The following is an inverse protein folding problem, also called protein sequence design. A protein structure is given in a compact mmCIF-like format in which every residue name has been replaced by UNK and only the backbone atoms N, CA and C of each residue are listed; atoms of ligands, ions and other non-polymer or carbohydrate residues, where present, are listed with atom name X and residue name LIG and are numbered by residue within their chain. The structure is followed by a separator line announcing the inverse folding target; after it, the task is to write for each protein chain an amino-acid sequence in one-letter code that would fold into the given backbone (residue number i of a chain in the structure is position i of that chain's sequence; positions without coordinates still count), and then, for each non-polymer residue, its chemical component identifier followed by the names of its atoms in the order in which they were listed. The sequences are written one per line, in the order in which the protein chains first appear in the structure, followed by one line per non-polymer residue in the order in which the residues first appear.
data_IF_297121962387
#
_entry.id   IF_297121962387
#
_cell.length_a   1.000
_cell.length_b   1.000
_cell.length_c   1.000
_cell.angle_alpha   90.00
_cell.angle_beta   90.00
_cell.angle_gamma   90.00
#
_symmetry.space_group_name_H-M   'P 1'
#
loop_
_entity.id
_entity.type
_entity.pdbx_description
1 polymer ?
#
# COMPACT_ATOMS: atom_id res chain seq x y z
N UNK A 1 -54.26 -68.85 26.49
CA UNK A 1 -53.26 -69.89 25.44
C UNK A 1 -52.55 -69.16 24.53
N UNK A 2 -51.30 -69.17 24.89
CA UNK A 2 -50.15 -70.09 25.10
C UNK A 2 -49.91 -70.28 23.85
N UNK A 3 -48.93 -70.15 23.98
CA UNK A 3 -47.56 -69.84 24.48
C UNK A 3 -45.93 -70.03 23.13
N UNK A 4 -45.12 -69.47 23.59
CA UNK A 4 -43.58 -69.61 23.97
C UNK A 4 -42.77 -70.15 22.54
N UNK A 5 -41.77 -69.47 23.02
CA UNK A 5 -39.88 -69.87 22.61
C UNK A 5 -39.68 -70.34 21.21
N UNK A 6 -38.50 -69.37 20.47
CA UNK A 6 -37.39 -69.77 21.08
C UNK A 6 -36.11 -68.61 21.02
N UNK A 7 -35.38 -68.72 21.90
CA UNK A 7 -34.07 -67.53 21.66
C UNK A 7 -33.14 -67.43 20.38
N UNK A 8 -32.32 -66.48 20.70
CA UNK A 8 -31.18 -66.30 19.41
C UNK A 8 -30.46 -64.86 19.50
N UNK A 9 -29.59 -64.72 20.85
CA UNK A 9 -28.60 -64.34 21.65
C UNK A 9 -28.06 -63.41 19.96
N UNK A 10 -27.54 -61.80 20.28
CA UNK A 10 -26.25 -61.21 19.11
C UNK A 10 -26.51 -59.57 19.18
N UNK A 11 -25.75 -59.40 20.45
CA UNK A 11 -25.41 -57.88 20.91
C UNK A 11 -25.00 -57.14 20.21
N UNK A 12 -25.44 -55.95 19.84
CA UNK A 12 -25.23 -54.73 18.80
C UNK A 12 -23.79 -54.91 19.37
N UNK A 13 -22.37 -54.22 18.40
CA UNK A 13 -21.09 -53.73 18.54
C UNK A 13 -21.38 -52.51 18.71
N UNK A 14 -20.55 -51.82 19.84
CA UNK A 14 -20.50 -50.33 20.04
C UNK A 14 -19.39 -50.22 19.00
N UNK A 15 -19.31 -49.03 18.49
CA UNK A 15 -18.46 -48.65 17.34
C UNK A 15 -17.02 -48.13 18.40
N UNK A 16 -16.23 -48.82 18.35
CA UNK A 16 -15.07 -48.33 18.88
C UNK A 16 -14.28 -47.10 18.64
N UNK A 17 -14.45 -46.13 19.45
CA UNK A 17 -13.33 -44.80 19.45
C UNK A 17 -11.88 -44.95 18.73
N UNK A 18 -11.50 -44.93 17.66
CA UNK A 18 -10.40 -45.09 17.50
C UNK A 18 -9.89 -43.31 17.01
N UNK A 19 -9.18 -42.90 18.25
CA UNK A 19 -8.69 -41.44 18.15
C UNK A 19 -7.67 -41.10 19.62
N UNK A 20 -6.48 -41.75 19.22
CA UNK A 20 -5.54 -41.62 20.41
C UNK A 20 -4.37 -41.96 20.04
N UNK A 21 -3.66 -42.05 18.75
CA UNK A 21 -2.46 -42.27 18.84
C UNK A 21 -1.26 -41.28 18.06
N UNK A 22 -1.86 -40.63 17.30
CA UNK A 22 -1.52 -38.97 16.63
C UNK A 22 -1.50 -38.26 17.53
N UNK A 23 -2.28 -38.08 17.92
CA UNK A 23 -2.47 -37.14 18.92
C UNK A 23 -0.99 -36.94 20.32
N UNK A 24 -0.98 -37.86 20.74
CA UNK A 24 -0.11 -38.14 21.63
C UNK A 24 1.64 -37.88 20.90
N UNK A 25 1.60 -38.17 19.59
CA UNK A 25 2.93 -38.45 19.01
C UNK A 25 3.34 -36.34 19.06
N UNK A 26 2.12 -36.13 18.88
CA UNK A 26 2.22 -34.37 18.27
C UNK A 26 2.66 -33.56 19.85
N UNK A 27 1.95 -33.97 20.67
CA UNK A 27 2.03 -33.42 22.32
C UNK A 27 3.66 -33.79 22.66
N UNK A 28 4.05 -35.13 22.99
CA UNK A 28 5.54 -35.19 22.59
C UNK A 28 6.47 -34.49 22.07
N UNK A 29 6.57 -34.38 20.96
CA UNK A 29 7.05 -33.38 19.88
C UNK A 29 7.12 -31.51 20.50
N UNK A 30 6.12 -31.21 21.26
CA UNK A 30 6.08 -29.64 21.56
C UNK A 30 6.39 -29.69 22.89
N UNK A 31 6.48 -30.65 23.71
CA UNK A 31 7.38 -31.02 25.10
C UNK A 31 8.33 -30.70 24.71
N UNK A 32 8.92 -31.78 23.74
CA UNK A 32 10.37 -32.06 23.56
C UNK A 32 10.75 -30.35 23.31
N UNK A 33 10.16 -30.22 22.41
CA UNK A 33 10.98 -28.72 21.84
C UNK A 33 10.99 -27.66 22.76
N UNK A 34 10.01 -27.81 23.86
CA UNK A 34 9.66 -26.45 24.87
C UNK A 34 10.87 -26.87 25.83
N UNK A 35 11.33 -28.41 26.31
CA UNK A 35 12.38 -28.43 26.90
C UNK A 35 13.67 -28.08 26.28
N UNK A 36 13.95 -28.27 24.54
CA UNK A 36 15.45 -27.90 24.25
C UNK A 36 15.53 -26.03 24.10
N UNK A 37 14.07 -25.53 24.16
CA UNK A 37 13.94 -24.18 24.51
C UNK A 37 14.42 -23.54 25.50
N UNK A 38 14.00 -24.75 26.72
CA UNK A 38 14.69 -24.24 27.99
C UNK A 38 15.78 -24.12 28.47
N UNK A 39 16.03 -25.43 27.75
CA UNK A 39 17.83 -25.55 28.15
C UNK A 39 18.49 -24.52 27.36
N UNK A 40 18.09 -24.07 26.18
CA UNK A 40 18.81 -23.04 25.57
C UNK A 40 18.68 -21.55 26.14
N UNK A 41 17.72 -21.89 26.62
CA UNK A 41 17.41 -20.09 27.23
C UNK A 41 18.33 -20.37 28.51
N UNK A 42 18.78 -21.00 28.90
CA UNK A 42 19.45 -21.93 31.00
C UNK A 42 20.84 -21.46 30.21
N UNK A 43 21.36 -22.06 29.03
CA UNK A 43 22.75 -22.43 28.53
C UNK A 43 23.48 -20.91 28.30
N UNK A 44 22.61 -20.13 27.56
CA UNK A 44 22.65 -18.47 27.56
C UNK A 44 22.85 -17.56 28.50
N UNK A 45 22.01 -17.75 29.59
CA UNK A 45 21.85 -17.41 30.83
C UNK A 45 22.98 -18.01 31.51
N UNK A 46 23.77 -18.36 31.58
CA UNK A 46 24.56 -19.55 32.30
C UNK A 46 26.03 -18.88 31.48
N UNK A 47 26.06 -18.44 30.09
CA UNK A 47 26.85 -17.82 29.17
C UNK A 47 27.39 -16.53 29.92
N UNK A 48 26.38 -15.89 30.05
CA UNK A 48 26.31 -14.66 30.48
C UNK A 48 27.18 -14.35 31.43
N UNK A 49 25.86 -14.96 32.51
CA UNK A 49 26.91 -15.01 33.75
C UNK A 49 28.31 -15.01 34.05
N UNK A 50 28.65 -15.67 33.30
CA UNK A 50 30.36 -16.66 33.36
C UNK A 50 31.22 -15.24 32.57
N UNK A 51 30.71 -14.46 31.88
CA UNK A 51 30.97 -12.98 31.28
C UNK A 51 31.43 -12.04 31.91
N UNK A 52 30.18 -11.86 33.25
CA UNK A 52 30.35 -10.88 34.01
C UNK A 52 31.16 -10.92 35.40
N UNK A 53 31.35 -12.35 35.67
CA UNK A 53 32.01 -12.80 36.61
C UNK A 53 33.71 -12.66 36.41
N UNK A 54 34.14 -12.94 34.68
CA UNK A 54 35.54 -12.95 34.46
C UNK A 54 35.70 -11.28 34.36
N UNK A 55 34.76 -10.19 34.13
CA UNK A 55 34.73 -8.76 34.36
C UNK A 55 35.23 -7.80 35.49
N UNK A 56 35.18 -8.93 36.85
CA UNK A 56 35.47 -8.58 38.03
C UNK A 56 36.61 -8.49 38.22
N UNK A 57 37.56 -9.28 37.74
CA UNK A 57 38.60 -9.34 38.61
C UNK A 57 40.02 -8.74 37.38
N UNK A 58 39.91 -7.70 37.52
CA UNK A 58 41.55 -7.52 36.95
C UNK A 58 41.89 -5.93 37.98
N UNK A 59 43.19 -6.06 38.31
CA UNK A 59 43.66 -5.17 39.87
C UNK A 59 44.32 -4.22 39.48
N UNK A 60 44.15 -2.93 40.03
CA UNK A 60 44.52 -2.00 40.97
C UNK A 60 45.66 -1.48 39.94
N UNK A 61 46.12 -0.42 39.61
CA UNK A 61 47.40 0.27 39.40
C UNK A 61 47.04 1.77 39.40
N UNK A 62 48.27 2.51 40.34
CA UNK A 62 48.29 3.72 40.50
C UNK A 62 48.71 4.81 39.97
N UNK A 63 48.38 6.01 40.40
CA UNK A 63 49.13 7.86 39.31
C UNK A 63 48.39 8.23 38.43
N UNK A 64 48.82 9.22 37.98
CA UNK A 64 48.56 10.85 38.86
C UNK A 64 47.69 11.49 37.85
N UNK A 65 47.29 12.91 38.27
CA UNK A 65 47.82 14.18 38.45
C UNK A 65 45.97 15.05 38.69
N UNK A 66 45.87 16.12 39.28
CA UNK A 66 45.97 17.22 39.42
C UNK A 66 45.25 18.28 39.23
N UNK A 67 43.98 18.60 39.56
CA UNK A 67 43.20 19.96 40.01
C UNK A 67 43.85 20.92 38.89
N UNK A 68 42.21 21.48 38.66
CA UNK A 68 41.71 22.68 39.05
C UNK A 68 40.03 23.07 39.16
N UNK A 69 39.39 23.61 40.67
CA UNK A 69 39.00 24.72 40.25
C UNK A 69 36.98 24.84 39.45
N UNK A 70 36.03 25.08 40.76
CA UNK A 70 34.82 25.02 40.13
C UNK A 70 34.94 27.09 40.51
N UNK A 71 33.76 27.74 39.96
CA UNK A 71 32.50 27.43 40.64
C UNK A 71 31.44 28.14 39.90
N UNK A 72 30.07 27.69 40.17
CA UNK A 72 28.94 28.77 40.74
C UNK A 72 28.12 28.55 39.31
N UNK A 73 27.04 27.83 39.64
CA UNK A 73 25.63 28.15 39.46
C UNK A 73 24.65 29.47 40.35
N UNK A 74 24.18 30.45 39.41
CA UNK A 74 23.22 31.31 40.41
C UNK A 74 21.88 31.70 39.39
N UNK A 75 21.15 30.62 39.99
CA UNK A 75 19.73 31.18 39.82
C UNK A 75 19.57 32.61 40.56
N UNK A 76 18.40 33.78 40.07
CA UNK A 76 17.19 34.03 40.48
C UNK A 76 16.39 34.48 39.41
N UNK A 77 14.68 34.20 39.76
CA UNK A 77 13.77 34.75 38.51
C UNK A 77 13.59 36.15 39.18
N UNK A 78 12.81 36.68 38.46
CA UNK A 78 11.40 37.77 38.73
C UNK A 78 10.77 38.78 37.47
N UNK A 79 9.45 38.49 37.64
CA UNK A 79 8.30 39.32 37.03
C UNK A 79 8.25 39.87 38.08
N UNK A 80 7.81 41.22 37.74
CA UNK A 80 6.37 41.49 37.40
C UNK A 80 6.12 43.15 36.61
N UNK A 81 5.11 44.17 36.62
CA UNK A 81 3.65 44.21 36.62
C UNK A 81 3.09 44.65 35.86
N UNK A 82 1.75 44.64 36.44
CA UNK A 82 0.32 45.66 35.14
C UNK A 82 0.03 46.50 36.02
N UNK A 83 -0.78 47.55 35.43
CA UNK A 83 -1.81 48.65 35.82
C UNK A 83 -1.80 49.98 35.24
N UNK A 84 -2.12 50.83 34.39
CA UNK A 84 -3.62 50.61 34.05
C UNK A 84 -4.14 52.01 33.99
N UNK A 85 -5.24 52.30 33.35
CA UNK A 85 -6.37 53.03 33.28
C UNK A 85 -7.72 53.52 32.30
N UNK A 86 -8.64 53.84 32.92
CA UNK A 86 -10.10 53.42 32.35
C UNK A 86 -10.90 54.99 32.47
N UNK A 87 -11.74 55.45 31.28
CA UNK A 87 -12.52 56.21 31.72
C UNK A 87 -13.52 55.87 30.32
N UNK A 88 -14.97 55.55 30.98
CA UNK A 88 -16.68 55.72 31.04
C UNK A 88 -17.11 56.06 29.85
N UNK A 89 -18.37 55.19 30.08
CA UNK A 89 -19.48 55.40 28.84
C UNK A 89 -20.76 56.00 28.82
N UNK A 90 -21.22 56.47 27.94
CA UNK A 90 -22.06 57.02 27.81
C UNK A 90 -23.41 56.19 27.03
N UNK A 91 -25.11 56.51 27.50
CA UNK A 91 -25.96 55.21 27.04
C UNK A 91 -26.95 56.51 26.09
N UNK A 92 -27.61 56.00 25.01
CA UNK A 92 -28.71 56.63 24.69
C UNK A 92 -29.74 55.61 23.75
N UNK A 93 -30.47 55.66 24.52
CA UNK A 93 -32.01 54.81 24.23
C UNK A 93 -32.82 55.47 22.75
N UNK A 94 -33.16 54.12 21.54
CA UNK A 94 -34.46 54.10 21.23
C UNK A 94 -35.00 55.53 19.91
N UNK A 95 -35.82 54.95 19.40
CA UNK A 95 -36.53 54.06 18.89
C UNK A 95 -37.00 53.82 17.42
N UNK A 96 -37.48 52.11 17.65
CA UNK A 96 -37.93 51.39 16.51
C UNK A 96 -39.30 52.19 15.85
N UNK A 97 -39.24 52.02 14.09
CA UNK A 97 -40.56 51.82 13.50
C UNK A 97 -40.21 50.84 12.53
N UNK A 98 -41.66 49.89 13.11
CA UNK A 98 -41.95 48.45 12.04
C UNK A 98 -42.64 49.81 10.62
N UNK A 99 -42.26 49.06 9.35
CA UNK A 99 -43.08 48.77 8.44
C UNK A 99 -42.69 47.57 7.06
N UNK A 100 -43.08 46.82 7.35
CA UNK A 100 -43.76 45.75 6.02
C UNK A 100 -43.16 44.79 5.45
N UNK A 101 -43.32 43.64 5.63
CA UNK A 101 -42.63 42.09 4.86
C UNK A 101 -43.47 42.40 3.37
N UNK A 102 -42.26 42.23 2.26
CA UNK A 102 -42.46 42.18 1.04
C UNK A 102 -42.12 40.58 1.12
N UNK A 103 -42.53 39.40 0.73
CA UNK A 103 -42.37 38.74 0.66
C UNK A 103 -41.74 38.34 -1.16
N UNK A 104 -40.41 37.82 -0.73
CA UNK A 104 -39.64 37.57 -2.33
C UNK A 104 -39.09 36.28 -2.24
N UNK A 105 -39.84 35.38 -3.03
CA UNK A 105 -39.66 34.07 -2.79
C UNK A 105 -37.78 33.86 -3.36
N UNK A 106 -36.84 33.07 -2.47
CA UNK A 106 -35.50 32.95 -3.47
C UNK A 106 -35.84 32.15 -4.46
N UNK A 107 -34.99 32.63 -5.52
CA UNK A 107 -34.99 31.77 -6.54
C UNK A 107 -34.57 30.78 -6.59
N UNK A 108 -35.39 30.02 -6.89
CA UNK A 108 -35.29 28.32 -7.38
C UNK A 108 -34.23 28.20 -7.85
N UNK A 109 -33.12 28.27 -6.82
CA UNK A 109 -31.90 27.20 -7.08
C UNK A 109 -32.21 26.06 -8.08
N UNK A 110 -32.11 25.72 -9.09
CA UNK A 110 -31.90 24.59 -10.09
C UNK A 110 -31.03 23.80 -9.38
N UNK A 111 -31.11 22.98 -8.40
CA UNK A 111 -30.15 21.72 -7.80
C UNK A 111 -30.09 20.54 -9.23
N UNK A 112 -28.77 21.21 -9.76
CA UNK A 112 -28.80 19.67 -11.39
C UNK A 112 -29.69 18.30 -10.58
N UNK A 113 -30.69 18.49 -11.14
CA UNK A 113 -30.91 17.29 -10.76
C UNK A 113 -30.78 16.03 -12.01
N UNK A 114 -29.41 15.48 -11.20
CA UNK A 114 -28.55 13.94 -11.37
C UNK A 114 -28.33 13.91 -10.28
N UNK A 115 -28.64 13.40 -9.34
CA UNK A 115 -28.14 12.56 -8.19
C UNK A 115 -27.58 11.04 -9.39
N UNK A 116 -26.29 11.24 -9.56
CA UNK A 116 -25.97 10.09 -10.52
C UNK A 116 -26.05 8.86 -10.10
N UNK A 117 -27.00 7.68 -11.24
CA UNK A 117 -27.69 6.83 -10.96
C UNK A 117 -27.07 5.80 -9.63
N UNK A 118 -27.21 5.00 -9.32
CA UNK A 118 -25.99 4.21 -7.88
C UNK A 118 -25.76 2.87 -9.08
N UNK A 119 -24.87 3.28 -9.48
CA UNK A 119 -24.39 1.79 -10.22
C UNK A 119 -23.56 0.85 -9.50
N UNK A 120 -24.55 0.11 -8.58
CA UNK A 120 -24.04 -1.29 -7.64
C UNK A 120 -23.41 -1.88 -8.02
N UNK A 121 -22.03 -1.95 -7.69
CA UNK A 121 -21.33 -2.68 -7.81
C UNK A 121 -20.05 -2.42 -9.32
N UNK A 122 -19.94 -1.48 -9.82
CA UNK A 122 -19.63 -0.69 -10.54
C UNK A 122 -17.82 -0.43 -9.83
N UNK A 123 -16.92 -0.40 -10.72
CA UNK A 123 -15.80 -0.25 -9.96
C UNK A 123 -15.05 -1.36 -8.87
N UNK A 124 -15.72 -2.62 -8.97
CA UNK A 124 -15.01 -3.67 -8.13
C UNK A 124 -14.01 -4.09 -9.24
N UNK A 125 -13.75 -4.25 -10.28
CA UNK A 125 -12.78 -4.89 -10.94
C UNK A 125 -11.73 -3.92 -10.83
N UNK A 126 -11.91 -2.74 -11.22
CA UNK A 126 -10.57 -1.66 -10.71
C UNK A 126 -9.74 -1.26 -9.52
N UNK A 127 -10.88 -2.00 -8.39
CA UNK A 127 -10.17 -2.35 -6.71
C UNK A 127 -9.74 -3.75 -6.96
N UNK A 128 -10.25 -4.44 -7.21
CA UNK A 128 -9.38 -5.73 -7.42
C UNK A 128 -8.37 -5.70 -7.99
N UNK A 129 -7.89 -5.14 -8.76
CA UNK A 129 -7.11 -5.10 -10.18
C UNK A 129 -5.96 -4.08 -9.38
N UNK A 130 -6.35 -2.93 -8.73
CA UNK A 130 -5.34 -2.18 -7.82
C UNK A 130 -4.57 -2.97 -6.10
N UNK A 131 -5.02 -4.13 -6.23
CA UNK A 131 -5.01 -4.84 -4.39
C UNK A 131 -4.10 -6.06 -5.23
N UNK A 132 -4.45 -6.97 -6.55
CA UNK A 132 -4.11 -8.00 -6.42
C UNK A 132 -2.88 -8.28 -7.21
N UNK A 133 -1.46 -7.56 -7.65
CA UNK A 133 -0.50 -7.35 -7.99
C UNK A 133 0.08 -7.68 -6.18
N UNK A 134 0.06 -6.56 -5.49
CA UNK A 134 0.50 -6.34 -4.46
C UNK A 134 0.16 -7.70 -3.55
N UNK A 135 -1.21 -7.93 -3.45
CA UNK A 135 -1.37 -9.26 -2.74
C UNK A 135 -0.96 -10.66 -2.73
N UNK A 136 -0.90 -10.95 -4.05
CA UNK A 136 0.46 -11.97 -4.94
C UNK A 136 1.64 -12.12 -4.47
N UNK A 137 2.43 -10.84 -3.91
CA UNK A 137 4.20 -10.55 -3.94
C UNK A 137 4.14 -10.76 -2.15
N UNK A 138 2.98 -10.42 -1.01
CA UNK A 138 2.57 -10.65 -0.05
C UNK A 138 2.24 -12.26 0.08
N UNK A 139 1.19 -12.40 -0.15
CA UNK A 139 0.68 -14.23 0.28
C UNK A 139 0.91 -15.12 -0.76
N UNK A 140 0.90 -15.18 -1.39
CA UNK A 140 1.05 -16.22 -2.87
C UNK A 140 2.82 -16.32 -3.28
N UNK A 141 3.98 -15.33 -3.26
CA UNK A 141 4.88 -15.29 -3.59
C UNK A 141 5.63 -16.37 -2.80
N UNK A 142 6.79 -17.37 -2.74
CA UNK A 142 7.33 -17.83 -2.20
C UNK A 142 8.59 -16.81 -1.59
N UNK A 143 8.55 -17.18 -0.16
CA UNK A 143 9.29 -15.88 0.82
C UNK A 143 8.51 -14.91 0.57
N UNK A 144 7.64 -14.81 -0.03
CA UNK A 144 6.59 -13.05 0.66
C UNK A 144 7.16 -11.96 0.05
N UNK A 145 7.05 -11.10 1.79
CA UNK A 145 7.38 -9.56 1.44
C UNK A 145 8.90 -9.45 1.50
N UNK A 146 9.89 -9.46 0.96
CA UNK A 146 11.28 -9.30 0.95
C UNK A 146 12.29 -8.20 1.31
N UNK A 147 11.64 -7.02 0.67
CA UNK A 147 12.21 -5.93 0.96
C UNK A 147 12.61 -5.49 2.48
N UNK A 148 12.27 -6.32 3.62
CA UNK A 148 11.94 -5.89 4.70
C UNK A 148 13.26 -7.24 5.45
N UNK A 149 13.73 -8.12 4.67
CA UNK A 149 14.27 -9.11 5.38
C UNK A 149 15.36 -9.11 5.34
N UNK A 150 16.08 -9.62 6.20
CA UNK A 150 17.45 -9.41 7.40
C UNK A 150 18.33 -10.13 6.47
N UNK A 151 17.85 -11.05 5.56
CA UNK A 151 18.84 -11.46 4.85
C UNK A 151 18.40 -10.96 3.35
N UNK A 152 19.45 -10.22 2.73
CA UNK A 152 18.72 -9.43 1.01
C UNK A 152 19.78 -10.25 0.25
N UNK A 153 19.24 -12.08 0.08
CA UNK A 153 19.06 -12.87 -0.89
C UNK A 153 19.21 -12.37 -2.32
N UNK A 154 17.81 -11.61 -2.42
CA UNK A 154 17.51 -11.15 -3.88
C UNK A 154 17.01 -10.14 -4.11
N UNK A 155 17.59 -9.22 -4.45
CA UNK A 155 17.49 -7.70 -5.05
C UNK A 155 16.66 -7.45 -6.04
N UNK A 156 16.78 -8.93 -7.15
CA UNK A 156 15.49 -8.12 -8.27
C UNK A 156 14.45 -8.33 -8.07
N UNK A 157 13.97 -9.56 -7.08
CA UNK A 157 12.25 -9.30 -6.41
C UNK A 157 11.96 -8.51 -5.85
N UNK A 158 13.14 -7.86 -4.74
CA UNK A 158 12.70 -6.23 -3.99
C UNK A 158 12.23 -5.49 -4.59
N UNK A 159 13.41 -5.17 -6.07
CA UNK A 159 13.00 -4.02 -6.49
C UNK A 159 11.56 -4.24 -7.21
N UNK A 160 11.49 -5.40 -8.05
CA UNK A 160 10.00 -5.68 -8.75
C UNK A 160 8.80 -5.33 -7.60
N UNK A 161 8.92 -6.11 -6.31
CA UNK A 161 8.01 -5.62 -5.25
C UNK A 161 7.88 -3.80 -5.11
N UNK A 162 9.05 -3.14 -5.12
CA UNK A 162 8.85 -1.71 -5.09
C UNK A 162 8.15 -1.31 -5.87
N UNK A 163 8.68 -1.71 -7.21
CA UNK A 163 7.65 -1.12 -8.40
C UNK A 163 6.14 -1.24 -8.24
N UNK A 164 5.62 -2.40 -7.98
CA UNK A 164 4.15 -2.57 -7.76
C UNK A 164 3.44 -1.81 -6.58
N UNK A 165 4.33 -1.68 -5.49
CA UNK A 165 3.94 -1.22 -4.26
C UNK A 165 3.93 0.10 -4.51
N UNK A 166 5.05 0.65 -5.32
CA UNK A 166 4.76 2.15 -6.01
C UNK A 166 3.35 2.77 -6.92
N UNK A 167 2.97 1.79 -7.44
CA UNK A 167 2.01 1.90 -8.69
C UNK A 167 0.42 1.58 -7.21
N UNK A 168 0.58 0.58 -6.54
CA UNK A 168 -0.81 0.79 -6.06
C UNK A 168 -0.97 2.00 -4.97
N UNK A 169 0.38 2.33 -3.88
CA UNK A 169 0.75 3.39 -3.48
C UNK A 169 -0.51 4.92 -4.44
N UNK A 170 0.50 5.17 -5.40
CA UNK A 170 -0.39 6.57 -6.51
C UNK A 170 -1.86 6.06 -6.67
N UNK A 171 -1.97 4.84 -7.08
CA UNK A 171 -3.49 4.63 -7.03
C UNK A 171 -4.29 4.59 -6.29
N UNK A 172 -3.86 3.83 -4.73
CA UNK A 172 -4.49 4.18 -4.14
C UNK A 172 -4.90 5.55 -3.49
N UNK A 173 -4.16 6.53 -3.40
CA UNK A 173 -4.35 7.92 -3.34
C UNK A 173 -5.50 8.63 -4.22
N UNK A 174 -5.47 8.35 -5.97
CA UNK A 174 -6.15 8.92 -6.65
C UNK A 174 -7.67 8.03 -6.71
N UNK A 175 -7.59 6.66 -5.79
CA UNK A 175 -9.05 6.22 -5.80
C UNK A 175 -9.75 6.72 -4.58
N UNK A 176 -9.11 7.12 -3.16
CA UNK A 176 -8.87 7.82 -2.57
C UNK A 176 -9.77 9.48 -2.45
N UNK A 177 -9.04 10.04 -3.54
CA UNK A 177 -9.29 11.48 -3.53
C UNK A 177 -10.39 11.71 -4.41
N UNK A 178 -10.17 11.10 -5.79
CA UNK A 178 -10.98 11.25 -7.27
C UNK A 178 -11.97 10.25 -7.44
N UNK A 179 -11.97 8.84 -7.35
CA UNK A 179 -12.72 7.99 -7.93
C UNK A 179 -13.70 7.42 -6.63
N UNK A 180 -13.35 7.44 -5.84
CA UNK A 180 -14.50 7.36 -5.01
C UNK A 180 -15.55 8.68 -4.41
N UNK A 181 -15.27 9.28 -4.72
CA UNK A 181 -16.06 10.94 -4.35
C UNK A 181 -16.27 11.98 -5.76
N UNK A 182 -17.43 12.52 -5.35
CA UNK A 182 -18.15 13.47 -6.29
C UNK A 182 -17.04 14.65 -6.40
N UNK A 183 -15.60 15.25 -5.57
CA UNK A 183 -15.53 16.63 -5.95
C UNK A 183 -14.48 16.56 -4.30
N UNK A 184 -14.19 17.85 -4.61
CA UNK A 184 -13.10 18.26 -2.83
C UNK A 184 -13.56 18.05 -1.82
N UNK A 185 -14.62 18.45 -1.49
CA UNK A 185 -15.61 18.51 -0.51
C UNK A 185 -16.06 17.71 0.12
N UNK A 186 -16.73 16.40 -0.35
CA UNK A 186 -16.80 15.33 -0.08
C UNK A 186 -16.46 14.66 0.79
N UNK A 187 -16.76 13.65 1.61
CA UNK A 187 -16.03 13.19 2.62
C UNK A 187 -15.22 11.74 2.54
N UNK A 188 -13.95 11.82 2.87
CA UNK A 188 -13.50 10.54 2.62
C UNK A 188 -14.07 9.26 2.83
N UNK A 189 -14.09 7.92 2.12
CA UNK A 189 -14.26 6.64 2.94
C UNK A 189 -13.50 6.33 3.41
N UNK A 190 -13.54 5.82 5.15
CA UNK A 190 -12.64 5.51 5.86
C UNK A 190 -12.12 4.37 5.48
N UNK A 191 -12.37 2.99 5.00
CA UNK A 191 -12.11 2.17 4.79
C UNK A 191 -10.55 2.44 3.36
N UNK A 192 -11.15 3.45 2.49
CA UNK A 192 -9.62 3.79 1.73
C UNK A 192 -8.83 4.99 2.23
N UNK A 193 -9.28 5.72 2.93
CA UNK A 193 -8.42 6.60 3.68
C UNK A 193 -7.42 5.59 4.66
N UNK A 194 -8.04 4.77 5.58
CA UNK A 194 -7.05 3.64 6.27
C UNK A 194 -6.45 2.91 4.84
N UNK A 195 -6.83 2.26 3.96
CA UNK A 195 -6.46 1.80 2.77
C UNK A 195 -4.83 2.20 2.44
N UNK A 196 -5.09 3.37 2.34
CA UNK A 196 -4.20 4.42 1.60
C UNK A 196 -2.89 4.82 2.92
N UNK A 197 -3.03 5.03 3.90
CA UNK A 197 -2.25 5.61 4.93
C UNK A 197 -1.49 4.05 5.36
N UNK A 198 -2.15 2.62 5.13
CA UNK A 198 -1.62 1.29 5.25
C UNK A 198 -0.42 1.48 4.70
N UNK A 199 -0.38 1.64 2.87
CA UNK A 199 0.18 1.89 1.81
C UNK A 199 1.16 2.53 2.18
N UNK A 200 0.95 3.78 2.74
CA UNK A 200 2.75 4.69 2.48
C UNK A 200 3.39 4.27 3.88
N UNK A 201 3.01 3.51 4.68
CA UNK A 201 4.55 3.14 5.58
C UNK A 201 5.56 2.37 4.65
N UNK A 202 6.93 2.88 5.29
CA UNK A 202 8.01 2.17 5.09
C UNK A 202 8.13 0.75 4.71
N UNK A 203 8.58 0.59 3.42
CA UNK A 203 8.84 -0.58 2.77
C UNK A 203 9.78 -2.06 3.29
N UNK A 204 10.86 -0.85 4.10
CA UNK A 204 11.78 -2.17 4.57
C UNK A 204 11.45 -1.41 6.21
N UNK A 205 10.52 -1.26 7.00
CA UNK A 205 10.21 -1.26 8.21
C UNK A 205 10.12 -2.98 9.11
N UNK A 206 11.47 -3.21 9.53
CA UNK A 206 11.36 -4.44 10.01
C UNK A 206 10.63 -4.51 11.51
N UNK A 207 11.05 -3.41 12.30
CA UNK A 207 10.30 -3.63 13.40
C UNK A 207 8.85 -2.66 13.71
N UNK A 208 8.17 -3.11 14.15
CA UNK A 208 6.63 -2.67 14.61
C UNK A 208 6.27 -1.16 14.63
N UNK A 209 5.18 -0.96 13.37
CA UNK A 209 4.17 -1.74 12.50
C UNK A 209 5.58 -2.41 11.43
N UNK A 210 5.49 -3.90 11.23
CA UNK A 210 6.30 -4.56 9.82
C UNK A 210 5.02 -4.05 8.97
N UNK A 211 5.65 -3.62 8.23
CA UNK A 211 5.51 -3.72 6.42
C UNK A 211 4.48 -4.33 6.05
N UNK A 212 4.68 -5.79 5.84
CA UNK A 212 3.56 -6.84 5.73
C UNK A 212 2.62 -7.00 5.89
N UNK A 213 2.51 -6.90 7.81
CA UNK A 213 1.43 -7.00 8.41
C UNK A 213 0.42 -5.34 7.57
N UNK A 214 1.18 -4.49 7.53
CA UNK A 214 -0.01 -3.14 7.42
C UNK A 214 -0.29 -2.98 5.86
N UNK A 215 0.46 -3.81 5.16
CA UNK A 215 -0.06 -3.62 4.08
C UNK A 215 -1.29 -4.92 3.42
N UNK A 216 -1.21 -6.05 4.38
CA UNK A 216 -2.22 -6.79 4.82
C UNK A 216 -3.21 -6.42 4.99
N UNK A 217 -3.20 -5.35 6.40
CA UNK A 217 -4.51 -4.80 6.78
C UNK A 217 -4.85 -3.65 5.54
N UNK A 218 -4.15 -3.01 4.97
CA UNK A 218 -4.33 -2.24 3.47
C UNK A 218 -5.40 -2.97 2.66
N UNK A 219 -5.24 -4.21 2.33
CA UNK A 219 -5.47 -5.18 1.03
C UNK A 219 -6.95 -5.23 1.73
N UNK A 220 -7.06 -5.53 3.34
CA UNK A 220 -8.63 -6.04 3.85
C UNK A 220 -9.34 -4.61 4.06
N UNK A 221 -8.87 -3.47 3.91
CA UNK A 221 -9.75 -2.38 4.03
C UNK A 221 -10.19 -2.11 2.97
N UNK A 222 -9.28 -2.85 1.27
CA UNK A 222 -9.78 -2.42 0.20
C UNK A 222 -11.04 -3.56 -0.27
N UNK A 223 -10.45 -4.65 0.50
CA UNK A 223 -12.03 -5.86 0.07
C UNK A 223 -12.74 -5.05 0.76
N UNK A 224 -13.12 -4.13 1.71
CA UNK A 224 -13.99 -4.15 2.55
C UNK A 224 -14.55 -2.81 1.95
N UNK A 225 -14.10 -2.44 1.32
CA UNK A 225 -14.55 -1.38 -0.02
C UNK A 225 -15.20 -1.56 -0.79
N UNK A 226 -14.68 -2.99 -1.78
CA UNK A 226 -15.61 -3.74 -2.83
C UNK A 226 -17.20 -4.40 -2.30
N UNK A 227 -16.70 -4.45 -0.23
CA UNK A 227 -17.95 -5.13 0.28
C UNK A 227 -19.13 -3.93 -0.36
N UNK A 228 -18.89 -2.65 0.74
CA UNK A 228 -19.50 -1.17 0.63
C UNK A 228 -19.88 -0.87 -1.15
N UNK A 229 -19.11 -0.85 -2.23
CA UNK A 229 -19.61 -1.00 -3.53
C UNK A 229 -20.86 -1.94 -3.91
N UNK A 230 -20.55 -2.66 -3.58
CA UNK A 230 -21.61 -3.90 -3.63
C UNK A 230 -23.15 -3.99 -3.03
N UNK A 231 -22.42 -3.47 -1.79
CA UNK A 231 -23.92 -3.27 -1.10
C UNK A 231 -25.04 -1.85 -1.47
N UNK A 232 -24.10 -1.07 -2.27
CA UNK A 232 -24.55 0.05 -2.25
C UNK A 232 -24.25 1.45 -1.34
N UNK A 233 -23.07 1.25 -0.10
CA UNK A 233 -23.34 1.72 0.96
C UNK A 233 -21.53 2.48 0.52
N UNK A 234 -20.67 2.63 -0.38
CA UNK A 234 -19.62 3.39 -1.48
C UNK A 234 -20.39 3.59 -2.81
N UNK A 235 -19.73 4.71 -3.01
CA UNK A 235 -20.19 4.79 -4.80
C UNK A 235 -18.15 4.96 -4.98
N UNK A 236 -18.45 4.95 -6.41
CA UNK A 236 -17.46 4.78 -7.58
C UNK A 236 -17.63 5.85 -8.27
N UNK A 237 -16.67 6.59 -8.89
CA UNK A 237 -17.29 7.58 -10.03
C UNK A 237 -16.49 7.62 -11.07
N UNK A 238 -17.02 7.13 -12.60
CA UNK A 238 -16.86 6.82 -13.57
C UNK A 238 -16.44 8.01 -14.40
N UNK A 239 -16.51 9.32 -14.20
CA UNK A 239 -15.74 10.49 -14.81
C UNK A 239 -14.69 10.75 -15.51
N UNK A 240 -15.34 11.43 -16.66
CA UNK A 240 -13.46 12.01 -17.48
C UNK A 240 -12.21 12.42 -16.40
N UNK A 241 -13.15 13.57 -15.77
CA UNK A 241 -12.19 13.86 -14.88
C UNK A 241 -11.33 13.59 -13.51
N UNK A 242 -11.59 12.51 -13.13
CA UNK A 242 -11.56 11.69 -11.98
C UNK A 242 -10.83 10.58 -12.37
N UNK A 243 -10.67 10.28 -14.06
CA UNK A 243 -9.73 9.54 -14.60
C UNK A 243 -8.49 10.46 -15.19
N UNK A 244 -8.38 11.47 -14.98
CA UNK A 244 -7.24 12.33 -15.84
C UNK A 244 -6.07 11.92 -14.95
N UNK A 245 -6.64 12.20 -13.31
CA UNK A 245 -5.64 12.50 -12.37
C UNK A 245 -4.38 10.86 -12.28
N UNK A 246 -5.16 9.15 -12.40
CA UNK A 246 -4.79 8.64 -12.93
C UNK A 246 -3.26 8.43 -13.24
N UNK A 247 -4.41 8.60 -15.01
CA UNK A 247 -3.07 8.47 -16.64
C UNK A 247 -1.68 9.69 -16.12
N UNK A 248 -2.25 10.59 -15.45
CA UNK A 248 -1.51 11.60 -15.25
C UNK A 248 -0.30 11.12 -14.64
N UNK A 249 -0.37 10.83 -13.34
CA UNK A 249 0.24 9.60 -12.34
C UNK A 249 0.94 8.19 -12.74
N UNK A 250 -0.03 7.92 -13.87
CA UNK A 250 0.92 6.39 -14.47
C UNK A 250 2.04 7.14 -15.34
N UNK A 251 1.37 8.43 -16.41
CA UNK A 251 2.64 8.84 -17.42
C UNK A 251 3.50 9.40 -16.79
N UNK A 252 3.52 10.03 -15.69
CA UNK A 252 4.50 10.71 -14.24
C UNK A 252 5.99 9.39 -13.95
N UNK A 253 5.05 8.13 -13.85
CA UNK A 253 6.05 7.33 -13.40
C UNK A 253 6.86 6.23 -14.40
N UNK A 254 5.58 6.03 -15.60
CA UNK A 254 6.56 5.58 -16.90
C UNK A 254 7.73 6.47 -17.04
N UNK A 255 7.48 7.87 -17.00
CA UNK A 255 8.40 8.45 -17.16
C UNK A 255 9.72 9.06 -16.46
N UNK A 256 9.74 8.33 -15.50
CA UNK A 256 10.36 8.36 -14.33
C UNK A 256 11.51 6.71 -15.02
N UNK A 257 10.50 5.89 -14.80
CA UNK A 257 11.23 4.68 -15.33
C UNK A 257 11.87 4.76 -16.30
N UNK A 258 11.43 5.22 -17.72
CA UNK A 258 12.59 5.45 -18.72
C UNK A 258 13.35 5.98 -18.67
N UNK A 259 13.67 7.28 -17.48
CA UNK A 259 14.86 8.18 -17.27
C UNK A 259 15.72 7.13 -16.88
N UNK A 260 15.17 6.19 -15.86
CA UNK A 260 15.88 5.46 -15.24
C UNK A 260 16.70 4.08 -16.10
N UNK A 261 15.94 3.79 -16.69
CA UNK A 261 16.77 3.06 -17.76
C UNK A 261 17.46 3.48 -18.98
N UNK A 262 17.16 4.67 -19.30
CA UNK A 262 18.24 4.60 -20.21
C UNK A 262 19.49 5.75 -19.91
N UNK A 263 19.48 6.63 -18.49
CA UNK A 263 20.25 7.10 -18.38
C UNK A 263 21.69 6.53 -18.04
N UNK A 264 22.82 6.69 -17.88
CA UNK A 264 24.08 6.16 -17.84
C UNK A 264 24.26 5.08 -18.40
N UNK A 265 23.58 4.60 -19.52
CA UNK A 265 23.96 3.26 -20.40
C UNK A 265 25.27 3.35 -20.61
N UNK A 266 25.73 2.17 -20.42
CA UNK A 266 27.05 1.67 -20.53
C UNK A 266 28.43 2.18 -19.21
N UNK A 267 27.59 2.56 -18.20
CA UNK A 267 28.62 3.38 -17.09
C UNK A 267 27.80 2.60 -16.03
N UNK A 268 26.79 1.99 -15.97
CA UNK A 268 26.59 1.56 -14.85
C UNK A 268 27.49 -0.02 -14.68
N UNK A 269 27.06 -0.29 -13.61
CA UNK A 269 27.41 -1.53 -12.70
C UNK A 269 26.29 -2.65 -12.97
N UNK A 270 26.55 -3.50 -13.45
CA UNK A 270 25.25 -4.68 -14.16
C UNK A 270 24.32 -5.22 -13.01
N UNK A 271 24.46 -5.05 -11.80
CA UNK A 271 24.00 -5.03 -10.27
C UNK A 271 22.77 -3.82 -10.33
N UNK A 272 23.33 -2.44 -11.00
CA UNK A 272 22.15 -1.41 -10.71
C UNK A 272 22.05 -1.35 -11.77
N UNK A 273 22.02 -2.05 -12.79
CA UNK A 273 20.75 -1.96 -14.02
C UNK A 273 20.14 -2.99 -13.89
N UNK A 274 20.28 -4.28 -13.35
CA UNK A 274 19.46 -5.23 -12.51
C UNK A 274 18.04 -4.53 -11.78
N UNK A 275 18.57 -3.27 -10.92
CA UNK A 275 17.57 -3.07 -10.03
C UNK A 275 16.72 -2.23 -10.50
N UNK A 276 16.90 -1.16 -11.71
CA UNK A 276 16.29 -0.62 -12.58
C UNK A 276 15.34 -1.30 -13.32
N UNK A 277 15.79 -2.61 -13.98
CA UNK A 277 15.15 -3.40 -14.43
C UNK A 277 13.54 -4.09 -14.19
N UNK A 278 14.49 -4.21 -12.94
CA UNK A 278 13.05 -5.32 -12.39
C UNK A 278 12.27 -4.35 -11.33
N UNK A 279 12.72 -3.11 -11.06
CA UNK A 279 11.62 -1.72 -10.82
C UNK A 279 11.00 -1.56 -11.70
N UNK A 280 11.16 -1.21 -12.94
CA UNK A 280 10.63 -1.00 -14.08
C UNK A 280 9.59 -1.93 -14.39
N UNK A 281 9.76 -3.36 -14.20
CA UNK A 281 9.20 -4.78 -14.74
C UNK A 281 8.00 -4.50 -13.71
N UNK A 282 7.76 -4.49 -12.17
CA UNK A 282 6.96 -4.60 -11.54
C UNK A 282 5.97 -3.05 -11.32
N UNK A 283 6.77 -2.20 -11.64
CA UNK A 283 5.77 -0.78 -12.31
C UNK A 283 4.60 -0.95 -13.49
N UNK A 284 5.44 -1.89 -14.65
CA UNK A 284 4.95 -2.64 -15.99
C UNK A 284 3.58 -3.37 -15.57
N UNK A 285 4.43 -4.55 -14.70
CA UNK A 285 2.87 -5.44 -14.15
C UNK A 285 1.88 -4.81 -13.28
N UNK A 286 2.29 -4.24 -12.52
CA UNK A 286 0.87 -3.58 -11.50
C UNK A 286 0.02 -2.81 -12.76
N UNK A 287 0.60 -2.08 -12.99
CA UNK A 287 0.24 -0.90 -14.34
C UNK A 287 -0.93 -1.25 -15.74
N UNK A 288 -0.29 -2.17 -15.78
CA UNK A 288 -0.87 -3.52 -16.65
C UNK A 288 -2.29 -3.88 -16.54
N UNK A 289 -2.09 -4.42 -14.90
CA UNK A 289 -4.02 -5.24 -14.71
C UNK A 289 -4.52 -4.09 -14.08
N UNK A 290 -3.78 -3.38 -13.98
CA UNK A 290 -4.91 -1.62 -13.02
C UNK A 290 -5.48 -1.23 -14.55
N UNK A 291 -4.55 -0.73 -15.65
CA UNK A 291 -5.34 -0.52 -17.42
C UNK A 291 -6.18 -0.78 -17.57
N UNK A 292 -6.26 -2.81 -17.82
CA UNK A 292 -7.04 -3.71 -17.84
C UNK A 292 -8.30 -3.54 -17.22
N UNK A 293 -8.43 -3.26 -15.85
CA UNK A 293 -9.66 -3.40 -15.30
C UNK A 293 -10.24 -2.00 -15.58
N UNK A 294 -9.77 -1.12 -15.71
CA UNK A 294 -9.78 0.59 -16.48
C UNK A 294 -10.75 0.35 -17.56
N UNK A 295 -10.03 -0.19 -18.51
CA UNK A 295 -10.54 -0.69 -19.70
C UNK A 295 -12.26 -0.80 -19.44
N UNK A 296 -12.48 -2.33 -18.62
CA UNK A 296 -13.19 -2.80 -18.44
C UNK A 296 -14.07 -1.80 -17.67
N UNK A 297 -14.40 -1.07 -16.37
CA UNK A 297 -15.06 -0.32 -15.52
C UNK A 297 -15.20 0.72 -16.66
N UNK A 298 -14.25 1.81 -17.29
CA UNK A 298 -14.73 2.99 -17.91
C UNK A 298 -14.90 2.72 -19.35
N UNK A 299 -15.23 1.53 -20.20
CA UNK A 299 -15.41 1.08 -21.06
C UNK A 299 -15.96 2.45 -22.16
N UNK A 300 -17.12 2.73 -21.53
CA UNK A 300 -18.22 4.07 -22.19
C UNK A 300 -17.53 5.28 -22.07
N UNK A 301 -16.76 5.50 -20.95
CA UNK A 301 -16.00 6.57 -21.32
C UNK A 301 -15.11 6.54 -22.23
N UNK A 302 -14.28 5.61 -22.32
CA UNK A 302 -12.97 5.39 -23.21
C UNK A 302 -13.42 5.23 -24.68
N UNK A 303 -14.85 4.64 -25.08
CA UNK A 303 -15.44 4.81 -26.37
C UNK A 303 -15.76 6.05 -26.36
N UNK A 304 -16.29 6.83 -25.77
CA UNK A 304 -17.01 7.71 -25.89
C UNK A 304 -15.99 8.66 -26.17
N UNK A 305 -14.60 8.85 -26.05
CA UNK A 305 -13.16 9.56 -26.52
C UNK A 305 -12.51 8.72 -27.57
N UNK A 306 -13.08 7.85 -28.16
CA UNK A 306 -12.60 6.73 -29.09
C UNK A 306 -11.16 6.25 -28.77
N UNK A 307 -10.34 6.02 -27.22
CA UNK A 307 -9.63 5.99 -26.80
C UNK A 307 -9.35 4.11 -26.77
N UNK A 308 -10.25 3.70 -27.11
CA UNK A 308 -10.15 2.35 -26.83
C UNK A 308 -8.50 1.44 -27.33
N UNK A 309 -8.37 1.86 -28.47
CA UNK A 309 -7.18 1.00 -29.37
C UNK A 309 -6.11 1.47 -29.22
N UNK A 310 -6.18 3.06 -28.21
CA UNK A 310 -5.09 3.65 -27.57
C UNK A 310 -4.60 2.98 -26.22
N UNK A 311 -6.13 2.87 -25.60
CA UNK A 311 -5.32 2.33 -24.26
C UNK A 311 -5.05 0.54 -24.45
N UNK A 312 -5.86 0.17 -25.74
CA UNK A 312 -5.32 -1.58 -25.89
C UNK A 312 -3.63 -1.47 -26.32
N UNK A 313 -3.35 -0.44 -26.98
CA UNK A 313 -1.79 -0.18 -27.12
C UNK A 313 -0.90 -0.23 -25.48
N UNK A 314 -1.23 0.61 -24.95
CA UNK A 314 -0.57 1.37 -23.82
C UNK A 314 -0.98 -0.39 -23.07
N UNK A 315 -1.91 -0.94 -22.75
CA UNK A 315 -2.07 -2.10 -22.11
C UNK A 315 -1.05 -3.70 -22.51
N UNK A 316 -0.57 -3.59 -24.02
CA UNK A 316 -0.31 -4.12 -24.70
C UNK A 316 1.46 -3.65 -24.37
N UNK A 317 1.95 -2.66 -24.57
CA UNK A 317 3.52 -2.36 -24.40
C UNK A 317 3.71 -2.73 -22.66
N UNK A 318 3.03 -2.22 -21.86
CA UNK A 318 3.13 -2.44 -20.47
C UNK A 318 3.21 -4.11 -20.62
N UNK A 319 2.23 -4.75 -21.10
CA UNK A 319 2.42 -6.33 -20.98
C UNK A 319 3.63 -7.40 -21.90
N UNK A 320 4.35 -6.35 -22.61
CA UNK A 320 5.68 -6.74 -23.15
C UNK A 320 6.43 -6.45 -22.28
N UNK A 321 6.58 -5.06 -21.61
CA UNK A 321 7.73 -5.27 -20.53
C UNK A 321 7.24 -5.76 -19.41
N UNK A 322 6.32 -6.34 -18.64
CA UNK A 322 5.87 -6.89 -17.83
C UNK A 322 6.56 -8.64 -17.95
N UNK A 323 6.38 -8.65 -18.79
CA UNK A 323 6.37 -10.52 -19.31
C UNK A 323 8.16 -10.66 -20.07
N UNK A 324 9.12 -9.34 -19.82
CA UNK A 324 10.14 -9.91 -20.04
C UNK A 324 11.05 -10.54 -18.99
N UNK A 325 11.73 -11.61 -19.03
CA UNK A 325 12.30 -12.69 -17.79
C UNK A 325 13.54 -13.06 -18.41
N UNK A 326 14.59 -12.02 -19.06
CA UNK A 326 16.19 -12.87 -18.90
C UNK A 326 16.49 -13.13 -17.97
N UNK A 327 17.21 -14.22 -17.51
CA UNK A 327 18.05 -15.27 -16.82
C UNK A 327 19.42 -13.97 -16.47
N UNK A 328 20.00 -13.26 -17.00
CA UNK A 328 20.96 -12.11 -16.62
C UNK A 328 20.46 -11.16 -17.42
N UNK A 329 20.69 -9.94 -16.80
CA UNK A 329 20.18 -8.68 -17.62
C UNK A 329 21.75 -8.03 -17.89
N UNK A 330 21.43 -8.04 -18.89
CA UNK A 330 22.91 -7.44 -19.83
C UNK A 330 22.93 -5.98 -20.55
N UNK A 331 23.87 -4.92 -20.16
CA UNK A 331 23.84 -3.95 -20.33
C UNK A 331 25.00 -3.87 -22.04
N UNK A 332 24.44 -4.60 -22.77
CA UNK A 332 24.85 -4.08 -24.18
C UNK A 332 25.00 -2.74 -25.11
N UNK A 333 25.88 -2.61 -25.69
CA UNK A 333 26.39 -1.42 -26.36
C UNK A 333 24.90 -1.85 -27.48
N UNK A 334 24.21 -0.27 -27.56
CA UNK A 334 23.79 -0.49 -28.97
C UNK A 334 24.02 -1.32 -30.55
N UNK A 335 25.05 -1.18 -30.62
CA UNK A 335 25.97 -1.79 -31.75
C UNK A 335 26.75 -2.97 -31.05
N UNK A 336 26.58 -3.42 -30.31
CA UNK A 336 26.72 -4.53 -29.17
C UNK A 336 26.21 -5.94 -29.69
N UNK A 337 27.09 -6.98 -30.06
CA UNK A 337 26.60 -8.08 -30.07
C UNK A 337 26.09 -9.21 -28.67
N UNK A 338 25.76 -7.77 -28.12
CA UNK A 338 24.88 -8.79 -26.51
C UNK A 338 23.74 -7.72 -26.72
N UNK A 339 22.40 -8.37 -26.12
CA UNK A 339 21.68 -7.89 -25.70
C UNK A 339 21.69 -6.56 -25.17
N UNK A 340 21.03 -5.42 -24.86
CA UNK A 340 20.79 -4.47 -24.42
C UNK A 340 19.42 -4.76 -23.48
N UNK A 341 19.03 -5.51 -22.61
CA UNK A 341 17.73 -5.14 -21.76
C UNK A 341 17.21 -4.27 -21.16
N UNK A 342 18.11 -3.06 -20.45
CA UNK A 342 17.52 -1.86 -20.09
C UNK A 342 17.07 -1.42 -21.27
N UNK A 343 17.28 -0.89 -22.39
CA UNK A 343 17.05 -0.10 -23.54
C UNK A 343 15.68 -0.88 -24.04
N UNK A 344 16.07 -2.44 -24.36
CA UNK A 344 14.28 -2.61 -24.89
C UNK A 344 13.37 -2.51 -23.90
N UNK A 345 13.72 -2.99 -22.44
CA UNK A 345 12.85 -2.63 -22.03
C UNK A 345 12.30 -0.64 -21.71
N UNK A 346 13.15 -0.43 -21.82
CA UNK A 346 12.65 1.48 -21.84
C UNK A 346 11.97 1.94 -22.91
N UNK A 347 11.85 0.81 -24.41
CA UNK A 347 11.21 1.21 -25.63
C UNK A 347 10.15 0.69 -25.05
N UNK A 348 9.52 -0.28 -24.38
CA UNK A 348 7.93 -0.81 -24.02
C UNK A 348 7.44 0.16 -23.08
N UNK A 349 8.29 0.66 -22.28
CA UNK A 349 7.55 2.21 -20.61
C UNK A 349 7.48 2.68 -22.00
N UNK A 350 8.43 3.60 -22.47
CA UNK A 350 8.26 4.77 -23.19
C UNK A 350 7.08 4.91 -24.34
N UNK A 351 6.86 3.61 -25.52
CA UNK A 351 5.51 3.52 -26.04
C UNK A 351 4.43 2.92 -24.86
N UNK A 352 4.64 2.82 -23.93
CA UNK A 352 2.80 3.23 -22.89
C UNK A 352 2.84 4.62 -22.78
N UNK A 353 3.78 4.99 -22.11
CA UNK A 353 4.02 6.35 -21.57
C UNK A 353 3.50 7.46 -23.06
N UNK A 354 3.86 7.12 -23.99
CA UNK A 354 3.20 8.24 -25.39
C UNK A 354 1.79 7.96 -25.15
N UNK A 355 1.21 6.56 -25.49
CA UNK A 355 -0.41 6.68 -25.46
C UNK A 355 -0.83 6.99 -24.43
N UNK A 356 -1.05 6.70 -22.77
CA UNK A 356 -1.10 6.89 -22.05
C UNK A 356 -1.29 9.01 -22.12
N UNK A 357 0.26 9.42 -22.76
CA UNK A 357 -0.18 11.28 -22.79
C UNK A 357 -1.16 11.40 -24.13
N UNK A 358 -1.10 10.18 -24.62
CA UNK A 358 -2.36 10.63 -26.27
C UNK A 358 -3.72 10.45 -25.31
N UNK A 359 -4.24 9.56 -24.20
CA UNK A 359 -5.19 9.53 -23.70
C UNK A 359 -5.44 10.67 -22.55
N UNK A 360 -4.23 10.79 -21.92
CA UNK A 360 -4.47 12.00 -21.91
C UNK A 360 -4.85 13.47 -22.12
N UNK A 361 -4.30 13.95 -23.44
CA UNK A 361 -4.79 14.68 -24.30
C UNK A 361 -5.84 14.61 -24.80
N UNK A 362 -6.78 13.35 -25.43
CA UNK A 362 -7.71 12.98 -26.00
C UNK A 362 -8.91 13.52 -24.65
N UNK A 363 -8.65 13.46 -23.47
CA UNK A 363 -9.76 13.49 -21.98
C UNK A 363 -9.69 14.48 -21.75
N UNK A 364 -8.31 15.79 -21.96
CA UNK A 364 -8.68 17.00 -21.67
C UNK A 364 -8.68 18.20 -22.45
N UNK A 365 -8.21 17.47 -23.88
CA UNK A 365 -9.30 18.36 -25.12
C UNK A 365 -10.44 18.63 -25.17
N UNK A 366 -11.16 17.05 -24.87
CA UNK A 366 -13.01 17.65 -24.57
C UNK A 366 -13.05 18.21 -23.45
N UNK A 367 -12.58 18.81 -22.47
CA UNK A 367 -12.81 19.40 -21.36
C UNK A 367 -13.16 21.24 -21.62
N UNK A 368 -12.64 21.49 -22.76
CA UNK A 368 -12.76 22.56 -23.01
C UNK A 368 -14.10 23.16 -23.91
#
# INVERSE_FOLDING_TARGET
MDNLNNDGNGGEPVAGKKGGILASKRFILIVVITLILLWLVWTILGFLEDRSARKAAKPTVVATEETTAAPKVKTPGHLPPNNGKTVARDTRVAPSKSTTSTETQPPKVAVPTHAPVLDVGKGTAFVTACMEPLAYELNERFWGWRPNDILNVTDNVNNLQLGILEVTRRTSVVLAEHLSRTGSTDAYVPSLESAMNCFMINSRQYWFPTAESKYNEGLDEMKNYIRMLKNGEARFYRRVDNLVPLFRAFESMLGSCDENLVKNQGDLSTFKADDYFYYSKGVAHAMETILEATAEDFSDLIASIQGTDVLHHAITALGHAANMDPWIVFEGSPDGFIANHRSNMAAHISHARFYLGVLNSALTGNIQ
#
